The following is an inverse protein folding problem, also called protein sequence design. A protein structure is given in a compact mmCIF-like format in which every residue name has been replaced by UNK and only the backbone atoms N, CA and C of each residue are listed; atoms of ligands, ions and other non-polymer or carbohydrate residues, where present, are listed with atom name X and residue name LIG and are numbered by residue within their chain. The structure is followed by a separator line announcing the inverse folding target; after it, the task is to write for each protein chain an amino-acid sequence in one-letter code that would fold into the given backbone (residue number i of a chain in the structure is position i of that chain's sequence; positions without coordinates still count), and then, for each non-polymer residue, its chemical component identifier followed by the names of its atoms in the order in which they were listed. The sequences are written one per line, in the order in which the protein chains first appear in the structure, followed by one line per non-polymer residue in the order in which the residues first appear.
data_IF_649651247798
#
_entry.id   IF_649651247798
#
_cell.length_a   1.000
_cell.length_b   1.000
_cell.length_c   1.000
_cell.angle_alpha   90.00
_cell.angle_beta   90.00
_cell.angle_gamma   90.00
#
_symmetry.space_group_name_H-M   'P 1'
#
loop_
_entity.id
_entity.type
_entity.pdbx_description
1 polymer ?
#
# COMPACT_ATOMS: atom_id res chain seq x y z
N UNK A 1 -26.62 -4.73 19.77
CA UNK A 1 -25.55 -3.69 19.74
C UNK A 1 -24.27 -4.74 19.66
N UNK A 2 -23.89 -5.34 18.47
CA UNK A 2 -22.93 -6.48 18.04
C UNK A 2 -21.74 -5.53 18.27
N UNK A 3 -21.00 -5.77 19.19
CA UNK A 3 -19.51 -5.57 18.87
C UNK A 3 -18.80 -6.85 18.36
N UNK A 4 -18.90 -6.02 16.97
CA UNK A 4 -17.67 -6.87 16.32
C UNK A 4 -16.36 -6.55 16.55
N UNK A 5 -15.97 -7.73 17.50
CA UNK A 5 -14.62 -7.94 18.12
C UNK A 5 -13.59 -8.12 16.60
N UNK A 6 -13.28 -7.35 15.97
CA UNK A 6 -11.97 -7.71 14.78
C UNK A 6 -11.49 -8.67 15.32
N UNK A 7 -10.76 -9.61 14.36
CA UNK A 7 -10.01 -10.51 14.85
C UNK A 7 -8.49 -10.24 15.24
N UNK A 8 -7.44 -10.67 15.68
CA UNK A 8 -6.49 -10.08 15.56
C UNK A 8 -5.62 -10.14 14.47
N UNK A 9 -6.45 -11.12 13.44
CA UNK A 9 -5.71 -10.86 12.10
C UNK A 9 -6.42 -9.53 11.37
N UNK A 10 -7.04 -9.02 11.71
CA UNK A 10 -8.14 -7.93 10.86
C UNK A 10 -7.47 -6.84 11.26
N UNK A 11 -6.96 -7.19 12.98
CA UNK A 11 -5.95 -5.51 13.29
C UNK A 11 -4.46 -5.63 12.64
N UNK A 12 -4.28 -6.96 12.93
CA UNK A 12 -2.65 -6.99 11.94
C UNK A 12 -2.85 -6.05 10.78
N UNK A 13 -3.81 -7.18 9.70
CA UNK A 13 -4.18 -6.61 8.05
C UNK A 13 -4.12 -5.00 8.39
N UNK A 14 -5.10 -4.20 8.96
CA UNK A 14 -5.08 -2.87 8.98
C UNK A 14 -4.00 -2.42 9.53
N UNK A 15 -3.27 -2.42 10.48
CA UNK A 15 -1.50 -1.90 10.85
C UNK A 15 -0.93 -2.23 9.83
N UNK A 16 -0.92 -3.06 9.03
CA UNK A 16 0.01 -3.44 7.75
C UNK A 16 -0.67 -2.71 6.91
N UNK A 17 -1.62 -2.09 6.30
CA UNK A 17 -2.20 -1.73 5.53
C UNK A 17 -1.72 0.11 5.50
N UNK A 18 -2.10 0.49 7.10
CA UNK A 18 -1.47 2.14 7.22
C UNK A 18 -0.13 2.27 7.34
N UNK A 19 1.00 1.28 7.44
CA UNK A 19 2.12 1.50 7.70
C UNK A 19 2.83 1.41 6.42
N UNK A 20 2.16 0.53 5.26
CA UNK A 20 1.95 0.77 3.54
C UNK A 20 2.10 1.99 3.08
N UNK A 21 0.87 2.08 3.40
CA UNK A 21 0.51 3.72 2.91
C UNK A 21 1.22 4.78 3.64
N UNK A 22 1.86 4.70 5.03
CA UNK A 22 2.82 6.06 5.58
C UNK A 22 3.69 5.89 4.74
N UNK A 23 4.38 4.56 4.09
CA UNK A 23 5.40 4.39 3.85
C UNK A 23 5.69 5.04 2.30
N UNK A 24 4.65 4.74 1.70
CA UNK A 24 4.66 5.07 0.32
C UNK A 24 4.41 6.58 0.14
N UNK A 25 3.41 7.25 1.18
CA UNK A 25 3.42 8.50 1.06
C UNK A 25 4.51 9.44 1.12
N UNK A 26 5.54 8.94 2.29
CA UNK A 26 6.88 9.48 2.43
C UNK A 26 7.94 8.89 1.98
N UNK A 27 8.04 8.28 1.28
CA UNK A 27 9.20 7.72 0.14
C UNK A 27 9.16 8.93 -0.87
N UNK A 28 10.19 9.85 -1.46
CA UNK A 28 10.11 10.81 -2.63
C UNK A 28 10.64 9.30 -3.72
N UNK A 29 9.96 9.61 -4.78
CA UNK A 29 10.12 9.10 -6.52
C UNK A 29 10.93 9.53 -6.77
N UNK A 30 12.01 10.14 -6.52
CA UNK A 30 13.59 10.10 -7.22
C UNK A 30 14.07 9.04 -6.06
N UNK A 31 14.41 8.96 -4.46
CA UNK A 31 15.00 8.23 -3.77
C UNK A 31 14.54 6.79 -4.43
N UNK A 32 13.49 6.37 -5.04
CA UNK A 32 13.22 5.26 -5.29
C UNK A 32 13.27 5.36 -6.90
N UNK A 33 13.93 5.59 -7.85
CA UNK A 33 14.35 5.66 -8.97
C UNK A 33 13.54 6.13 -10.51
N UNK A 34 12.26 6.14 -9.13
CA UNK A 34 11.06 6.64 -10.38
C UNK A 34 11.23 8.45 -10.90
N UNK A 35 11.74 8.78 -11.87
CA UNK A 35 11.59 9.82 -12.54
C UNK A 35 10.32 10.98 -12.78
N UNK A 36 10.68 12.10 -11.74
CA UNK A 36 9.75 12.74 -11.78
C UNK A 36 9.30 13.61 -12.90
N UNK A 37 7.97 12.54 -13.93
CA UNK A 37 7.58 13.16 -15.06
C UNK A 37 6.60 14.45 -14.30
N UNK A 38 5.75 15.60 -15.28
CA UNK A 38 5.02 16.49 -15.06
C UNK A 38 4.15 16.54 -14.44
N UNK A 39 3.67 17.57 -13.31
CA UNK A 39 2.80 17.74 -12.76
C UNK A 39 1.82 16.62 -12.09
N UNK A 40 2.69 16.25 -10.60
CA UNK A 40 2.09 15.11 -9.68
C UNK A 40 1.05 15.83 -8.90
N UNK A 41 0.06 14.67 -8.58
CA UNK A 41 -0.97 15.23 -6.93
C UNK A 41 -0.57 14.78 -5.93
N UNK A 42 0.09 13.90 -5.66
CA UNK A 42 1.02 12.59 -4.60
C UNK A 42 2.11 13.18 -4.44
N UNK A 43 2.70 13.65 -3.03
CA UNK A 43 3.88 14.12 -3.02
C UNK A 43 5.06 12.93 -2.62
N UNK A 44 4.54 11.98 -2.42
CA UNK A 44 5.37 10.44 -2.37
C UNK A 44 5.31 9.33 -3.63
N UNK A 45 5.24 8.11 -3.55
CA UNK A 45 5.08 7.66 -4.45
C UNK A 45 3.47 7.14 -4.82
N UNK A 46 3.11 6.81 -5.35
CA UNK A 46 1.50 6.34 -6.61
C UNK A 46 1.74 4.60 -5.58
N UNK A 47 0.24 4.26 -6.10
CA UNK A 47 0.56 2.51 -6.12
C UNK A 47 1.31 1.70 -7.23
N UNK A 48 0.78 2.49 -8.16
CA UNK A 48 1.37 1.80 -9.00
C UNK A 48 2.84 1.75 -9.61
N UNK A 49 3.83 2.35 -8.81
CA UNK A 49 4.91 3.10 -8.86
C UNK A 49 5.52 1.94 -8.17
N UNK A 50 5.14 2.11 -6.92
CA UNK A 50 5.31 0.75 -5.82
C UNK A 50 5.10 -0.28 -5.89
N UNK A 51 3.91 -0.84 -6.65
CA UNK A 51 3.82 -2.51 -7.29
C UNK A 51 4.72 -2.32 -8.41
N UNK A 52 5.29 -1.45 -9.05
CA UNK A 52 6.50 -2.01 -10.13
C UNK A 52 7.51 -2.48 -9.42
N UNK A 53 8.03 -1.40 -8.51
CA UNK A 53 8.83 -1.51 -7.77
C UNK A 53 9.16 -3.29 -7.31
N UNK A 54 8.01 -3.52 -6.59
CA UNK A 54 8.08 -4.93 -5.87
C UNK A 54 7.83 -5.86 -6.48
N UNK A 55 7.71 -5.41 -8.13
CA UNK A 55 7.06 -7.17 -8.84
C UNK A 55 6.12 -7.35 -8.60
N UNK A 56 4.74 -6.55 -7.79
CA UNK A 56 3.47 -7.14 -7.65
C UNK A 56 2.51 -6.31 -8.40
N UNK A 57 1.16 -7.08 -8.73
CA UNK A 57 -0.30 -6.03 -9.14
C UNK A 57 -0.59 -5.29 -8.33
N UNK A 58 -0.61 -4.16 -9.17
CA UNK A 58 -1.31 -2.84 -8.35
C UNK A 58 -2.35 -2.83 -7.39
N UNK A 59 -3.40 -3.38 -7.77
CA UNK A 59 -4.72 -4.44 -7.31
C UNK A 59 -4.41 -4.63 -6.31
N UNK A 60 -3.08 -5.85 -6.01
CA UNK A 60 -3.23 -6.61 -5.24
C UNK A 60 -2.02 -5.63 -4.27
N UNK A 61 -1.18 -4.57 -4.58
CA UNK A 61 -0.58 -3.87 -3.25
C UNK A 61 -1.85 -2.27 -2.40
N UNK A 62 -2.83 -2.21 -3.68
CA UNK A 62 -4.14 -1.66 -3.21
C UNK A 62 -5.10 -2.19 -2.38
N UNK A 63 -5.24 -3.44 -2.58
CA UNK A 63 -6.09 -3.99 -1.31
C UNK A 63 -5.09 -4.28 0.01
N UNK A 64 -4.32 -4.84 -0.03
CA UNK A 64 -3.26 -4.65 1.46
C UNK A 64 -2.83 -3.14 1.88
N UNK A 65 -2.42 -2.39 1.20
CA UNK A 65 -2.84 -0.98 1.98
C UNK A 65 -4.66 -0.99 2.61
N UNK A 66 -5.48 -1.56 2.02
CA UNK A 66 -6.98 -1.58 2.42
C UNK A 66 -6.95 -2.77 3.63
N UNK A 67 -6.17 -3.25 4.44
CA UNK A 67 -6.25 -4.37 4.90
C UNK A 67 -7.26 -5.59 4.57
N UNK A 68 -7.40 -5.34 3.01
CA UNK A 68 -7.97 -6.76 2.85
C UNK A 68 -7.54 -8.02 3.25
N UNK A 69 -8.61 -9.04 3.31
CA UNK A 69 -7.92 -10.55 3.37
C UNK A 69 -7.66 -11.35 2.12
N UNK A 70 -6.01 -11.20 1.91
CA UNK A 70 -5.61 -11.12 0.89
C UNK A 70 -4.65 -12.17 0.73
N UNK A 71 -4.71 -13.40 -0.12
CA UNK A 71 -3.73 -14.42 -0.03
C UNK A 71 -2.60 -14.20 -1.37
N UNK A 72 -1.04 -14.39 -1.39
CA UNK A 72 -0.37 -14.29 -2.48
C UNK A 72 -0.72 -15.91 -3.38
N UNK A 73 -0.80 -16.04 -4.39
CA UNK A 73 -0.78 -16.87 -5.50
C UNK A 73 0.35 -17.07 -5.55
N UNK A 74 0.97 -18.52 -5.55
CA UNK A 74 1.90 -18.48 -6.56
C UNK A 74 1.92 -19.14 -7.96
#
# INVERSE_FOLDING_TARGET
MDIATHSPEDHRRRELGAFLRSRRERLSPDAAGIACGARRRTPGLRREEVAMIAGVGTTWYTWLEQGRDVRPSV
#
